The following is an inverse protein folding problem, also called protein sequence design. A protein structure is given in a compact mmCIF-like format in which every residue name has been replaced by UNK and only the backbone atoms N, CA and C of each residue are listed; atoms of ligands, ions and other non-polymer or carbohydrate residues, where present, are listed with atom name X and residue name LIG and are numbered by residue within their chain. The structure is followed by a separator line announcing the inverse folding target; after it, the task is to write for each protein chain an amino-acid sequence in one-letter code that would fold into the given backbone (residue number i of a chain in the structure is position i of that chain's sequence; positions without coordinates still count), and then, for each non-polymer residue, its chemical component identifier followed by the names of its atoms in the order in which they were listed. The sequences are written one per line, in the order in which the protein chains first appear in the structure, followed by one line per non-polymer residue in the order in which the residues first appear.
data_IF_810147294099
#
_entry.id   IF_810147294099
#
_cell.length_a   1.000
_cell.length_b   1.000
_cell.length_c   1.000
_cell.angle_alpha   90.00
_cell.angle_beta   90.00
_cell.angle_gamma   90.00
#
_symmetry.space_group_name_H-M   'P 1'
#
loop_
_entity.id
_entity.type
_entity.pdbx_description
1 polymer ?
#
# COMPACT_ATOMS: atom_id res chain seq x y z
N UNK A 1 -3.61 3.01 -9.37
CA UNK A 1 -2.98 2.19 -7.80
C UNK A 1 -2.55 0.68 -8.58
N UNK A 2 -1.65 0.00 -7.59
CA UNK A 2 -1.31 -1.17 -8.64
C UNK A 2 -1.25 -2.46 -7.28
N UNK A 3 -1.12 -3.80 -7.25
CA UNK A 3 -1.22 -4.66 -6.32
C UNK A 3 0.12 -4.46 -5.72
N UNK A 4 0.18 -5.08 -4.42
CA UNK A 4 1.52 -5.27 -3.53
C UNK A 4 1.32 -6.64 -3.06
N UNK A 5 2.79 -7.25 -2.87
CA UNK A 5 3.19 -8.25 -2.14
C UNK A 5 2.95 -8.04 -1.00
N UNK A 6 3.49 -8.92 0.31
CA UNK A 6 3.43 -8.80 1.09
C UNK A 6 3.81 -10.44 2.26
N UNK A 7 4.69 -10.44 2.94
CA UNK A 7 5.39 -11.87 3.55
C UNK A 7 4.31 -11.75 4.56
N UNK A 8 2.91 -10.88 5.10
CA UNK A 8 2.17 -11.57 6.09
C UNK A 8 0.97 -12.50 5.47
N UNK A 9 0.52 -13.44 6.89
CA UNK A 9 -0.10 -14.12 6.55
C UNK A 9 -1.88 -13.77 6.07
N UNK A 10 -1.51 -12.30 6.48
CA UNK A 10 -3.40 -11.88 6.84
C UNK A 10 -3.81 -11.73 5.25
N UNK A 11 -3.44 -12.24 4.38
CA UNK A 11 -3.73 -12.10 2.70
C UNK A 11 -4.34 -13.37 2.61
N UNK A 12 -4.24 -14.65 3.13
CA UNK A 12 -4.65 -15.53 3.79
C UNK A 12 -5.88 -15.69 4.63
N UNK A 13 -5.94 -15.45 5.85
CA UNK A 13 -6.37 -15.80 6.86
C UNK A 13 -8.00 -14.76 7.27
N UNK A 14 -7.50 -13.74 6.19
CA UNK A 14 -8.51 -12.25 6.17
C UNK A 14 -9.73 -12.54 5.56
N UNK A 15 -9.30 -13.26 4.15
CA UNK A 15 -10.62 -13.57 3.30
C UNK A 15 -11.75 -14.64 3.70
N UNK A 16 -10.77 -15.56 4.81
CA UNK A 16 -11.45 -17.12 5.21
C UNK A 16 -12.15 -16.45 6.23
N UNK A 17 -11.46 -15.47 6.98
CA UNK A 17 -12.73 -15.21 8.16
C UNK A 17 -14.06 -14.19 7.68
N UNK A 18 -13.63 -13.14 6.70
CA UNK A 18 -14.10 -12.75 6.35
C UNK A 18 -15.70 -13.12 5.41
N UNK A 19 -15.06 -14.51 4.66
CA UNK A 19 -16.14 -15.66 4.26
C UNK A 19 -17.10 -16.32 5.19
N UNK A 20 -16.45 -16.65 6.00
CA UNK A 20 -17.18 -17.28 7.68
C UNK A 20 -18.27 -16.21 7.90
N UNK A 21 -17.69 -15.07 8.10
CA UNK A 21 -18.51 -13.79 8.51
C UNK A 21 -19.79 -13.77 7.52
N UNK A 22 -19.91 -13.74 6.10
CA UNK A 22 -20.70 -13.64 5.32
C UNK A 22 -21.56 -15.13 5.43
N UNK A 23 -21.31 -16.15 5.56
CA UNK A 23 -21.62 -17.46 5.80
C UNK A 23 -23.07 -16.92 6.86
N UNK A 24 -22.28 -16.45 8.26
CA UNK A 24 -22.91 -16.40 9.06
C UNK A 24 -23.98 -15.27 9.03
N UNK A 25 -23.51 -14.44 8.04
CA UNK A 25 -24.88 -13.24 8.08
C UNK A 25 -25.72 -12.98 6.92
N UNK A 26 -25.95 -14.04 6.26
CA UNK A 26 -26.64 -14.92 5.52
C UNK A 26 -27.52 -15.84 5.80
N UNK A 27 -27.03 -16.48 6.98
CA UNK A 27 -28.09 -17.86 7.97
C UNK A 27 -28.87 -16.80 8.89
N UNK A 28 -28.46 -15.88 9.64
CA UNK A 28 -29.19 -15.41 10.61
C UNK A 28 -29.79 -14.25 9.46
N UNK A 29 -29.45 -13.58 8.25
CA UNK A 29 -30.64 -12.66 7.43
C UNK A 29 -32.06 -13.80 6.76
N UNK A 30 -31.76 -14.85 6.79
CA UNK A 30 -32.83 -16.13 6.37
C UNK A 30 -33.31 -16.61 7.64
N UNK A 31 -32.70 -16.51 8.91
CA UNK A 31 -33.75 -16.82 9.72
C UNK A 31 -34.65 -15.93 10.50
N UNK A 32 -33.78 -14.70 10.53
CA UNK A 32 -34.73 -13.46 10.81
C UNK A 32 -36.09 -13.65 9.70
N UNK A 33 -36.15 -13.71 8.00
CA UNK A 33 -36.70 -13.22 7.54
C UNK A 33 -38.07 -14.33 7.32
N UNK A 34 -37.63 -15.67 8.04
CA UNK A 34 -38.65 -16.76 8.47
C UNK A 34 -39.34 -16.50 9.70
N UNK A 35 -38.23 -15.94 10.65
CA UNK A 35 -39.54 -15.78 11.74
C UNK A 35 -40.20 -14.29 11.81
N UNK A 36 -39.92 -13.38 10.47
CA UNK A 36 -41.32 -12.52 10.05
C UNK A 36 -42.59 -13.18 9.24
N UNK A 37 -42.47 -14.65 8.88
CA UNK A 37 -42.71 -14.91 7.85
C UNK A 37 -43.23 -14.38 6.39
N UNK A 38 -41.56 -14.41 6.20
CA UNK A 38 -41.15 -14.19 4.92
C UNK A 38 -40.31 -14.54 4.24
N UNK A 39 -41.31 -15.90 3.28
CA UNK A 39 -40.61 -16.75 2.40
C UNK A 39 -39.30 -16.06 1.25
N UNK A 40 -38.65 -16.43 1.82
CA UNK A 40 -37.38 -16.13 0.42
C UNK A 40 -37.14 -17.22 -0.24
N UNK A 41 -37.10 -17.33 -1.55
CA UNK A 41 -36.90 -18.87 -2.79
C UNK A 41 -35.09 -18.96 -2.37
N UNK A 42 -35.16 -20.08 -2.25
CA UNK A 42 -33.51 -20.71 -2.34
C UNK A 42 -32.06 -19.78 -3.39
N UNK A 43 -32.75 -19.31 -4.17
CA UNK A 43 -31.90 -18.96 -5.20
C UNK A 43 -31.67 -17.14 -5.29
N UNK A 44 -32.09 -16.78 -3.88
CA UNK A 44 -32.29 -15.76 -2.99
C UNK A 44 -31.19 -16.02 -2.25
N UNK A 45 -30.94 -17.12 -1.35
CA UNK A 45 -30.00 -17.05 -0.65
C UNK A 45 -28.86 -17.09 -0.77
N UNK A 46 -28.37 -18.18 -1.72
CA UNK A 46 -27.26 -18.44 -2.33
C UNK A 46 -26.37 -17.11 -2.68
N UNK A 47 -27.21 -16.48 -3.49
CA UNK A 47 -26.45 -15.11 -4.24
C UNK A 47 -26.37 -14.44 -2.89
N UNK A 48 -26.87 -14.23 -1.75
CA UNK A 48 -27.07 -13.31 -0.64
C UNK A 48 -25.52 -13.23 0.26
N UNK A 49 -24.93 -14.36 0.76
CA UNK A 49 -23.70 -14.91 0.83
C UNK A 49 -22.84 -14.18 -0.04
N UNK A 50 -22.17 -14.38 -1.13
CA UNK A 50 -21.41 -13.82 -1.99
C UNK A 50 -21.66 -12.26 -1.90
N UNK A 51 -22.83 -11.35 -2.28
CA UNK A 51 -23.07 -10.38 -1.74
C UNK A 51 -22.24 -9.73 -0.57
N UNK A 52 -22.87 -10.71 0.32
CA UNK A 52 -22.39 -10.09 1.89
C UNK A 52 -20.90 -9.78 2.13
N UNK A 53 -20.28 -11.51 1.33
CA UNK A 53 -18.93 -11.21 1.01
C UNK A 53 -17.55 -10.20 0.59
N UNK A 54 -18.48 -9.96 -0.84
CA UNK A 54 -17.94 -8.45 -1.64
C UNK A 54 -18.20 -7.60 -0.99
N UNK A 55 -19.23 -7.35 -0.53
CA UNK A 55 -19.55 -6.01 0.26
C UNK A 55 -18.62 -5.93 1.99
N UNK A 56 -18.74 -7.14 2.33
CA UNK A 56 -16.94 -6.76 3.59
C UNK A 56 -16.02 -6.97 3.17
N UNK A 57 -15.96 -7.61 2.06
CA UNK A 57 -14.31 -7.52 1.36
C UNK A 57 -14.01 -5.99 0.90
N UNK A 58 -14.94 -5.42 0.02
CA UNK A 58 -14.70 -4.08 0.09
C UNK A 58 -14.42 -3.07 0.92
N UNK A 59 -15.46 -3.43 2.29
CA UNK A 59 -15.23 -2.39 2.94
C UNK A 59 -14.11 -2.70 3.90
N UNK A 60 -13.20 -4.22 3.91
CA UNK A 60 -12.92 -4.12 4.59
C UNK A 60 -10.83 -3.51 4.11
N UNK A 61 -10.85 -3.73 2.93
CA UNK A 61 -9.72 -3.25 1.62
C UNK A 61 -9.54 -1.61 1.55
N UNK A 62 -11.01 -1.40 2.04
CA UNK A 62 -10.88 0.61 2.10
C UNK A 62 -11.17 1.06 3.56
N UNK A 63 -11.65 0.09 4.51
CA UNK A 63 -11.90 1.10 5.61
C UNK A 63 -11.06 0.42 6.65
N UNK A 64 -11.55 -1.08 7.15
CA UNK A 64 -11.65 -0.88 8.47
C UNK A 64 -9.83 -1.77 8.56
N UNK A 65 -9.29 -2.36 7.31
CA UNK A 65 -7.67 -2.71 7.54
C UNK A 65 -7.04 -1.29 8.25
N UNK A 66 -7.13 -0.53 8.55
CA UNK A 66 -6.66 0.90 9.03
C UNK A 66 -6.73 1.01 10.57
N UNK A 67 -8.13 0.49 11.02
CA UNK A 67 -8.15 0.44 12.17
C UNK A 67 -7.75 0.16 13.41
N UNK A 68 -7.49 0.86 14.26
CA UNK A 68 -6.66 0.00 15.68
C UNK A 68 -6.81 -0.83 16.16
N UNK A 69 -8.27 -1.67 15.87
CA UNK A 69 -8.79 -2.48 17.29
C UNK A 69 -8.58 -3.60 15.76
N UNK A 70 -8.28 -4.02 14.40
CA UNK A 70 -7.87 -5.07 13.70
C UNK A 70 -6.71 -5.33 13.45
N UNK A 71 -5.78 -4.41 13.62
CA UNK A 71 -4.24 -3.93 14.13
C UNK A 71 -3.96 -4.75 15.50
N UNK A 72 -4.55 -4.59 16.44
CA UNK A 72 -4.78 -5.30 17.85
C UNK A 72 -5.10 -6.60 17.76
N UNK A 73 -6.56 -6.73 17.47
CA UNK A 73 -6.67 -8.56 16.77
C UNK A 73 -5.66 -9.72 16.27
N UNK A 74 -4.51 -8.47 15.20
CA UNK A 74 -3.55 -9.54 14.46
C UNK A 74 -3.72 -9.48 13.30
N UNK A 75 -5.37 -9.02 12.49
CA UNK A 75 -5.91 -9.29 11.12
C UNK A 75 -4.99 -8.39 10.46
N UNK A 76 -4.67 -7.18 10.75
CA UNK A 76 -3.94 -6.18 9.77
C UNK A 76 -2.54 -6.13 10.39
N UNK A 77 -1.44 -6.55 9.47
CA UNK A 77 -0.24 -6.00 10.23
C UNK A 77 0.68 -4.88 9.27
N UNK A 78 0.13 -5.14 8.14
CA UNK A 78 0.33 -3.78 7.11
C UNK A 78 0.43 -2.93 7.73
N UNK A 79 1.33 -1.61 7.98
CA UNK A 79 1.68 -0.42 8.45
C UNK A 79 0.48 0.27 7.11
N UNK A 80 -0.39 0.91 7.68
CA UNK A 80 -1.05 2.14 6.94
C UNK A 80 0.31 3.58 7.08
N UNK A 81 0.71 3.50 5.30
CA UNK A 81 1.43 4.58 4.79
C UNK A 81 0.85 5.74 3.72
N UNK A 82 -0.64 5.60 4.35
CA UNK A 82 -1.56 6.63 3.36
C UNK A 82 -1.07 7.57 3.66
N UNK A 83 -0.66 9.00 2.89
CA UNK A 83 -0.67 10.29 3.28
C UNK A 83 0.90 10.89 2.36
N UNK A 84 1.17 12.50 3.40
CA UNK A 84 2.57 12.80 2.72
C UNK A 84 3.61 12.75 3.44
N UNK A 85 4.39 12.53 2.65
CA UNK A 85 5.88 12.90 3.60
C UNK A 85 6.75 13.39 2.81
N UNK A 86 7.88 14.50 3.49
CA UNK A 86 8.29 15.38 3.33
C UNK A 86 9.62 15.27 3.85
N UNK A 87 10.44 15.28 3.07
CA UNK A 87 12.12 15.05 3.31
C UNK A 87 13.14 15.53 2.16
N UNK A 88 13.96 15.05 2.31
CA UNK A 88 15.29 15.14 1.45
C UNK A 88 16.08 13.51 0.97
N UNK A 89 16.62 13.78 -0.44
CA UNK A 89 17.21 13.02 -0.79
C UNK A 89 18.57 13.55 -1.42
N UNK A 90 19.63 12.34 -1.24
CA UNK A 90 21.02 12.60 -1.72
C UNK A 90 21.69 11.65 -2.33
N UNK A 91 22.29 12.22 -3.75
CA UNK A 91 22.34 11.10 -5.16
C UNK A 91 24.25 11.38 -5.48
N UNK A 92 24.18 10.21 -6.24
CA UNK A 92 25.82 9.67 -6.51
C UNK A 92 25.99 10.65 -8.06
N UNK A 93 24.92 11.72 -8.09
CA UNK A 93 24.77 12.65 -9.53
C UNK A 93 25.86 13.63 -9.24
N UNK A 94 25.84 14.19 -7.95
CA UNK A 94 26.24 15.34 -7.32
C UNK A 94 27.73 14.88 -6.67
N UNK A 95 28.32 13.47 -6.44
CA UNK A 95 29.12 13.39 -5.33
C UNK A 95 28.22 13.19 -4.14
N UNK A 96 27.35 13.07 -3.80
CA UNK A 96 26.17 13.13 -2.68
C UNK A 96 26.24 14.77 -2.20
N UNK A 97 26.90 15.40 -2.85
CA UNK A 97 27.34 17.20 -2.23
C UNK A 97 26.23 17.54 -1.98
N UNK A 98 25.07 17.38 -2.21
CA UNK A 98 23.51 18.53 -2.25
C UNK A 98 22.52 17.40 -1.56
N UNK A 99 21.97 18.11 -0.65
CA UNK A 99 20.17 17.71 -0.68
C UNK A 99 18.91 17.73 -0.80
N UNK A 100 18.54 17.47 -2.19
CA UNK A 100 17.14 18.15 -2.73
C UNK A 100 15.58 17.52 -2.00
N UNK A 101 15.47 18.52 -2.05
CA UNK A 101 13.98 18.59 -1.04
C UNK A 101 12.91 17.56 -2.04
N UNK A 102 12.10 16.49 -1.25
CA UNK A 102 11.14 15.63 -2.29
C UNK A 102 9.95 15.68 -1.04
N UNK A 103 9.08 15.63 -2.17
CA UNK A 103 7.58 15.50 -1.12
C UNK A 103 6.95 14.11 -1.83
N UNK A 104 6.91 12.89 -1.02
CA UNK A 104 5.89 11.88 -1.34
C UNK A 104 4.81 11.37 -1.06
N UNK A 105 4.09 10.97 -2.19
CA UNK A 105 2.49 11.26 -1.77
C UNK A 105 2.21 9.51 -1.72
N UNK A 106 1.70 8.62 -0.75
CA UNK A 106 1.45 7.46 -0.79
C UNK A 106 -0.17 7.55 -0.95
N UNK A 107 -0.38 6.58 -1.60
CA UNK A 107 -1.97 6.24 -1.19
C UNK A 107 -2.28 4.74 -1.46
N UNK A 108 -3.13 3.95 -0.40
CA UNK A 108 -2.80 2.59 -0.19
C UNK A 108 -4.29 2.43 0.33
N UNK A 109 -4.94 1.23 -0.41
CA UNK A 109 -5.84 -0.05 0.31
C UNK A 109 -4.71 -1.43 0.76
N UNK A 110 -5.68 -2.22 1.60
CA UNK A 110 -4.85 -3.37 1.92
C UNK A 110 -4.54 -4.04 1.10
N UNK A 111 -5.07 -3.81 -0.28
CA UNK A 111 -4.58 -4.76 -1.42
C UNK A 111 -3.74 -4.26 -2.82
N UNK A 112 -3.87 -2.72 -2.52
CA UNK A 112 -3.53 -1.63 -3.62
C UNK A 112 -2.70 -0.63 -3.01
N UNK A 113 -1.52 -0.20 -3.86
CA UNK A 113 -0.55 0.87 -3.27
C UNK A 113 -0.43 1.77 -4.71
N UNK A 114 0.19 3.00 -4.34
CA UNK A 114 1.20 3.80 -5.26
C UNK A 114 1.56 4.91 -4.78
N UNK A 115 2.94 4.70 -5.17
CA UNK A 115 3.91 5.80 -4.34
C UNK A 115 4.38 7.09 -5.47
N UNK A 116 4.10 7.84 -5.07
CA UNK A 116 4.53 8.99 -5.90
C UNK A 116 5.95 10.00 -5.06
N UNK A 117 6.88 10.01 -5.87
CA UNK A 117 7.69 11.14 -5.42
C UNK A 117 8.15 12.01 -6.41
N UNK A 118 7.82 13.20 -6.19
CA UNK A 118 8.06 14.47 -6.72
C UNK A 118 9.26 15.08 -5.62
N UNK A 119 10.39 16.05 -7.00
CA UNK A 119 11.46 16.85 -6.85
C UNK A 119 11.55 18.00 -7.19
N UNK A 120 12.03 19.04 -7.72
CA UNK A 120 12.47 20.17 -8.12
C UNK A 120 12.19 19.98 -9.87
N UNK A 121 12.75 18.61 -10.17
CA UNK A 121 12.72 18.36 -11.49
C UNK A 121 12.39 17.40 -11.87
N UNK A 122 11.78 16.13 -10.86
CA UNK A 122 11.26 14.91 -11.81
C UNK A 122 9.95 14.64 -10.58
N UNK A 123 9.11 13.79 -11.14
CA UNK A 123 8.19 12.64 -10.48
C UNK A 123 8.20 11.17 -11.23
N UNK A 124 8.29 10.64 -9.83
CA UNK A 124 8.27 9.15 -9.70
C UNK A 124 7.00 8.75 -9.44
N UNK A 125 7.16 7.63 -10.55
CA UNK A 125 5.31 6.64 -9.88
C UNK A 125 5.90 5.13 -9.73
N UNK A 126 5.63 4.46 -8.54
CA UNK A 126 5.34 3.37 -8.35
C UNK A 126 4.58 2.68 -9.27
N UNK A 127 5.32 1.57 -9.77
CA UNK A 127 4.69 0.22 -10.80
C UNK A 127 4.73 -1.13 -10.52
N UNK A 128 5.39 -1.10 -9.31
CA UNK A 128 5.59 -2.66 -8.23
C UNK A 128 5.40 -2.53 -6.73
N UNK A 129 5.30 -2.95 -5.95
CA UNK A 129 5.88 -2.88 -4.83
C UNK A 129 5.56 -4.22 -3.68
N UNK A 130 6.74 -4.21 -2.77
CA UNK A 130 6.69 -5.17 -1.76
C UNK A 130 6.89 -4.77 -0.42
N UNK A 131 5.69 -5.23 0.79
CA UNK A 131 5.53 -4.32 1.53
C UNK A 131 5.80 -5.70 2.86
N UNK A 132 7.11 -5.45 3.15
CA UNK A 132 7.52 -6.54 4.13
C UNK A 132 7.31 -6.26 5.90
N UNK A 133 7.01 -7.15 6.44
CA UNK A 133 5.94 -6.93 7.86
C UNK A 133 6.74 -7.74 9.06
N UNK A 134 7.26 -8.96 8.69
CA UNK A 134 7.83 -9.98 9.59
C UNK A 134 9.48 -9.67 9.71
N UNK A 135 9.89 -9.00 8.63
CA UNK A 135 11.57 -8.68 8.40
C UNK A 135 11.86 -8.24 10.16
N UNK A 136 12.99 -9.07 10.71
CA UNK A 136 13.65 -8.61 12.27
C UNK A 136 13.94 -7.43 12.11
N UNK A 137 14.38 -6.62 11.16
CA UNK A 137 14.67 -5.71 11.29
C UNK A 137 14.04 -4.19 11.18
N UNK A 138 12.93 -5.09 11.01
CA UNK A 138 11.40 -3.93 11.04
C UNK A 138 10.88 -3.69 9.94
N UNK A 139 9.60 -2.78 9.59
CA UNK A 139 9.23 -2.93 8.81
C UNK A 139 9.54 -2.28 7.47
N UNK A 140 9.55 -2.37 6.05
CA UNK A 140 10.05 -1.87 5.10
C UNK A 140 9.25 -2.10 3.58
N UNK A 141 9.24 -0.97 3.20
CA UNK A 141 8.33 -0.83 1.63
C UNK A 141 9.63 -1.27 0.39
N UNK A 142 9.54 -2.20 -0.30
CA UNK A 142 10.55 -2.44 -1.72
C UNK A 142 9.53 -1.90 -2.36
N UNK A 143 10.16 -0.74 -3.77
CA UNK A 143 9.19 -0.55 -4.67
C UNK A 143 10.21 -0.01 -6.31
N UNK A 144 9.14 -0.47 -7.42
CA UNK A 144 10.06 -0.01 -8.26
C UNK A 144 9.16 0.94 -8.69
N UNK A 145 9.94 2.20 -9.44
CA UNK A 145 9.23 3.43 -10.14
C UNK A 145 9.67 3.68 -11.73
N UNK A 146 9.10 4.41 -12.04
CA UNK A 146 9.10 5.28 -13.34
C UNK A 146 9.30 6.71 -13.26
N UNK A 147 10.21 7.21 -13.24
CA UNK A 147 10.85 8.63 -12.71
C UNK A 147 10.54 9.43 -14.36
N UNK A 148 10.14 10.30 -14.31
CA UNK A 148 9.52 10.96 -15.35
C UNK A 148 10.37 13.11 -15.18
N UNK A 149 11.19 13.06 -15.73
CA UNK A 149 11.57 14.94 -15.57
C UNK A 149 10.69 15.25 -15.63
N UNK A 150 10.50 16.69 -15.62
CA UNK A 150 9.96 18.02 -15.60
C UNK A 150 10.71 18.38 -16.84
N UNK A 151 9.92 19.79 -17.69
CA UNK A 151 10.27 20.34 -18.76
C UNK A 151 11.86 21.34 -18.44
N UNK A 152 11.85 21.42 -17.55
CA UNK A 152 13.08 22.51 -16.90
C UNK A 152 14.23 21.71 -16.84
N UNK A 153 13.98 20.08 -16.64
CA UNK A 153 15.84 18.74 -16.23
C UNK A 153 15.60 18.24 -17.76
N UNK A 154 14.99 18.29 -18.80
CA UNK A 154 15.20 17.41 -19.90
C UNK A 154 16.35 17.50 -20.45
N UNK A 155 17.16 17.85 -20.41
CA UNK A 155 18.60 18.47 -20.88
C UNK A 155 19.52 17.28 -20.17
N UNK A 156 19.11 17.02 -18.69
CA UNK A 156 20.33 16.33 -17.88
C UNK A 156 19.15 15.25 -17.21
N UNK A 157 18.46 15.09 -17.40
CA UNK A 157 17.41 14.10 -16.97
C UNK A 157 16.62 13.03 -18.17
N UNK A 158 16.85 11.36 -18.16
CA UNK A 158 16.13 11.26 -19.04
C UNK A 158 14.66 10.34 -18.25
N UNK A 159 13.51 9.92 -18.99
CA UNK A 159 13.15 9.00 -18.39
C UNK A 159 14.04 7.61 -17.79
N UNK A 160 13.72 7.11 -16.78
CA UNK A 160 14.49 6.35 -15.83
C UNK A 160 13.76 5.38 -15.28
N UNK A 161 13.61 3.90 -15.05
CA UNK A 161 13.48 3.38 -14.28
C UNK A 161 14.19 3.31 -13.05
N UNK A 162 13.76 2.73 -12.05
CA UNK A 162 14.51 2.88 -10.42
C UNK A 162 13.80 1.37 -9.37
N UNK A 163 14.49 1.46 -8.52
CA UNK A 163 14.27 0.86 -7.52
C UNK A 163 14.43 1.11 -5.92
N UNK A 164 13.03 0.98 -4.90
CA UNK A 164 13.38 1.92 -3.91
C UNK A 164 13.59 1.13 -2.86
N UNK A 165 14.10 1.13 -1.79
CA UNK A 165 14.28 0.36 -0.77
C UNK A 165 14.09 1.05 0.66
N UNK A 166 13.20 1.22 1.63
CA UNK A 166 12.46 2.16 2.55
C UNK A 166 11.84 1.74 3.73
N UNK A 167 12.77 1.87 4.55
CA UNK A 167 12.63 1.01 6.13
C UNK A 167 11.56 2.24 7.10
N UNK A 168 10.57 1.99 7.81
CA UNK A 168 9.05 2.66 8.32
C UNK A 168 9.96 2.60 9.71
N UNK A 169 10.56 3.79 10.36
CA UNK A 169 10.63 4.02 12.24
C UNK A 169 9.76 4.66 12.37
N UNK A 170 9.13 4.23 13.51
CA UNK A 170 7.95 4.67 14.62
C UNK A 170 6.70 5.26 13.90
N UNK A 171 6.86 5.05 12.87
CA UNK A 171 5.22 4.86 12.33
C UNK A 171 5.68 6.38 11.52
N UNK A 172 6.14 6.91 11.37
CA UNK A 172 6.25 8.46 11.27
C UNK A 172 7.55 9.09 10.03
N UNK A 173 8.80 7.97 10.15
CA UNK A 173 9.62 8.49 9.46
C UNK A 173 9.58 6.94 8.02
N UNK A 174 10.21 7.62 7.07
CA UNK A 174 10.49 6.46 6.15
C UNK A 174 12.41 6.92 5.43
N UNK A 175 12.76 6.23 5.79
CA UNK A 175 14.68 6.05 4.88
C UNK A 175 14.70 5.03 4.83
N UNK A 176 15.89 5.35 4.07
CA UNK A 176 16.58 3.93 3.03
C UNK A 176 17.24 4.57 1.51
N UNK A 177 17.64 3.09 0.67
CA UNK A 177 18.15 4.08 -0.33
C UNK A 177 17.64 3.92 -1.92
N UNK A 178 17.62 4.25 -2.97
CA UNK A 178 17.53 4.05 -3.97
C UNK A 178 18.69 4.02 -5.05
N UNK A 179 18.32 3.18 -5.96
CA UNK A 179 19.21 2.97 -7.04
C UNK A 179 18.07 3.44 -8.62
N UNK A 180 19.02 4.16 -9.41
CA UNK A 180 18.43 3.96 -10.92
C UNK A 180 18.97 2.76 -12.00
N UNK A 181 18.22 2.77 -13.33
CA UNK A 181 18.57 1.50 -14.01
C UNK A 181 19.84 1.84 -14.69
N UNK A 182 19.48 1.26 -15.71
CA UNK A 182 20.97 0.76 -16.40
C UNK A 182 21.13 2.55 -17.02
N UNK A 183 20.27 3.07 -17.67
CA UNK A 183 20.72 4.31 -17.97
C UNK A 183 21.30 5.46 -17.40
N UNK A 184 21.12 5.49 -16.25
CA UNK A 184 20.98 6.44 -15.74
C UNK A 184 22.19 6.14 -14.26
N UNK A 185 22.58 4.73 -14.16
CA UNK A 185 23.26 4.60 -12.33
C UNK A 185 23.54 5.46 -11.57
N UNK A 186 22.77 6.14 -11.33
CA UNK A 186 22.26 7.15 -10.13
C UNK A 186 21.83 6.28 -8.87
N UNK A 187 22.50 6.13 -7.83
CA UNK A 187 21.88 5.79 -6.45
C UNK A 187 22.07 6.85 -5.58
N UNK A 188 21.44 6.26 -4.32
CA UNK A 188 21.32 7.72 -3.38
C UNK A 188 20.41 7.44 -2.08
N UNK A 189 20.24 8.01 -0.97
CA UNK A 189 19.44 7.52 0.16
C UNK A 189 18.52 8.79 0.00
N UNK A 190 17.43 8.37 0.75
CA UNK A 190 15.67 9.16 0.77
C UNK A 190 15.66 9.13 2.49
N UNK A 191 15.03 10.25 2.76
CA UNK A 191 14.94 9.87 4.30
C UNK A 191 13.87 11.41 4.13
N UNK A 192 12.42 10.75 4.79
CA UNK A 192 11.23 11.80 4.67
C UNK A 192 10.91 11.63 6.20
N UNK A 193 10.17 12.23 6.81
CA UNK A 193 9.20 12.54 7.92
C UNK A 193 7.52 12.49 7.36
N UNK A 194 6.75 11.94 7.95
CA UNK A 194 5.03 12.30 7.46
C UNK A 194 4.79 13.33 7.93
N UNK A 195 4.07 14.29 7.24
CA UNK A 195 3.22 15.59 7.35
C UNK A 195 1.73 15.40 8.42
#
# INVERSE_FOLDING_TARGET
MHGYSTDSSERRIVPLLLALLAIALAWATSRFLAAAHLSVPWWVDAPSSLGFYGALYALFDRYLWRNRFVHKLGLARIPNLTGRWRGHLVTSFDGHAKQYNLVIHIFQSWTQVVIYLATATSISRSCAAVIQVDDPEGVSVVYQYENQPLANATRTMHMHCGTAMLRISNGSCLAGDYYAGRDRRTFGRICCKRL
#
